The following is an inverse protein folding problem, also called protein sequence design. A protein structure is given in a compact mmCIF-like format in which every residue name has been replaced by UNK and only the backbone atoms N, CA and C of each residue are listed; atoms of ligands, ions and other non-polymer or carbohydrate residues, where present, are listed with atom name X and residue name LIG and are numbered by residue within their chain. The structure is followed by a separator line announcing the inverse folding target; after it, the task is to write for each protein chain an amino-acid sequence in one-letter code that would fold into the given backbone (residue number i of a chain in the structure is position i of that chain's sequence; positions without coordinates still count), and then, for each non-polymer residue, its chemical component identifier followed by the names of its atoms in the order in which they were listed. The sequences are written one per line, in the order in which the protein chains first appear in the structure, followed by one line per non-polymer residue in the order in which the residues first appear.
data_IF_583958527460
#
_entry.id   IF_583958527460
#
_cell.length_a   1.000
_cell.length_b   1.000
_cell.length_c   1.000
_cell.angle_alpha   90.00
_cell.angle_beta   90.00
_cell.angle_gamma   90.00
#
_symmetry.space_group_name_H-M   'P 1'
#
loop_
_entity.id
_entity.type
_entity.pdbx_description
1 polymer ?
#
# COMPACT_ATOMS: atom_id res chain seq x y z
N UNK A 1 11.11 1.34 6.57
CA UNK A 1 10.59 1.98 5.28
C UNK A 1 9.04 2.40 6.14
N UNK A 2 9.35 4.21 6.53
CA UNK A 2 8.15 4.34 6.48
C UNK A 2 7.04 5.21 5.35
N UNK A 3 6.00 4.73 5.74
CA UNK A 3 5.12 4.97 4.16
C UNK A 3 3.94 6.52 4.98
N UNK A 4 4.15 7.34 3.99
CA UNK A 4 3.96 8.68 4.72
C UNK A 4 2.41 8.39 5.13
N UNK A 5 1.47 7.87 4.12
CA UNK A 5 -0.17 7.89 4.22
C UNK A 5 -0.31 5.97 4.60
N UNK A 6 0.06 5.63 4.96
CA UNK A 6 -0.20 4.23 5.57
C UNK A 6 -1.21 4.17 7.03
N UNK A 7 -2.21 4.22 7.03
CA UNK A 7 -3.18 3.93 7.84
C UNK A 7 -2.61 4.89 8.82
N UNK A 8 -3.51 4.33 10.27
CA UNK A 8 -2.80 4.70 11.76
C UNK A 8 -1.69 4.02 12.70
N UNK A 9 -0.85 4.04 11.69
CA UNK A 9 0.28 3.04 11.90
C UNK A 9 0.31 2.22 12.07
N UNK A 10 -0.50 0.87 12.13
CA UNK A 10 -1.10 -0.08 12.45
C UNK A 10 -0.06 -1.63 11.10
N UNK A 11 0.48 -2.45 12.00
CA UNK A 11 0.96 -3.38 10.86
C UNK A 11 0.07 -3.88 9.52
N UNK A 12 -0.03 -3.96 8.55
CA UNK A 12 -1.15 -4.06 7.59
C UNK A 12 -0.31 -5.81 6.97
N UNK A 13 -1.13 -6.29 6.72
CA UNK A 13 -0.57 -7.50 5.98
C UNK A 13 -0.57 -7.74 4.15
N UNK A 14 0.44 -7.49 3.38
CA UNK A 14 0.59 -7.99 2.20
C UNK A 14 0.16 -8.69 1.47
N UNK A 15 0.05 -8.73 0.12
CA UNK A 15 -0.62 -9.92 -0.72
C UNK A 15 0.04 -10.01 -1.68
N UNK A 16 -0.22 -10.96 -2.30
CA UNK A 16 0.47 -10.80 -3.75
C UNK A 16 1.82 -9.87 -3.84
N UNK A 17 2.61 -10.05 -3.19
CA UNK A 17 4.20 -9.56 -3.27
C UNK A 17 4.89 -9.39 -4.33
N UNK A 18 5.09 -9.01 -5.41
CA UNK A 18 6.01 -9.75 -6.33
C UNK A 18 7.23 -8.23 -6.29
N UNK A 19 8.43 -8.46 -6.83
CA UNK A 19 9.30 -8.03 -7.25
C UNK A 19 9.98 -8.33 -8.45
N UNK A 20 10.22 -7.44 -9.14
CA UNK A 20 10.54 -7.71 -10.68
C UNK A 20 11.73 -6.59 -10.76
N UNK A 21 12.91 -6.72 -11.12
CA UNK A 21 14.38 -5.75 -11.19
C UNK A 21 13.76 -4.49 -9.88
N UNK A 22 13.78 -3.44 -10.74
CA UNK A 22 13.74 -1.89 -9.67
C UNK A 22 12.07 -2.27 -9.33
N UNK A 23 11.32 -2.63 -9.87
CA UNK A 23 9.45 -2.77 -9.68
C UNK A 23 9.16 -4.07 -8.53
N UNK A 24 8.06 -3.35 -7.94
CA UNK A 24 7.73 -3.78 -6.00
C UNK A 24 6.02 -3.87 -6.72
N UNK A 25 5.16 -4.64 -6.80
CA UNK A 25 3.84 -4.96 -7.08
C UNK A 25 2.66 -5.40 -5.58
N UNK A 26 2.43 -5.10 -5.04
CA UNK A 26 1.37 -5.76 -3.84
C UNK A 26 -0.05 -5.43 -3.79
N UNK A 27 -0.41 -5.61 -3.05
CA UNK A 27 -1.81 -5.98 -2.93
C UNK A 27 -2.17 -5.36 -1.40
N UNK A 28 -3.25 -4.29 -0.88
CA UNK A 28 -3.37 -3.96 0.31
C UNK A 28 -5.54 -4.00 0.36
N UNK A 29 -5.73 -4.96 1.07
CA UNK A 29 -7.07 -5.10 1.49
C UNK A 29 -7.36 -5.39 3.27
N UNK A 30 -8.90 -4.89 2.86
CA UNK A 30 -9.07 -5.17 4.50
C UNK A 30 -11.17 -5.19 3.99
N UNK A 31 -11.31 -5.93 5.45
CA UNK A 31 -12.20 -6.12 5.29
C UNK A 31 -12.90 -6.35 6.89
N UNK A 32 -14.38 -6.23 7.59
CA UNK A 32 -14.70 -6.03 8.78
C UNK A 32 -14.26 -5.41 9.48
N UNK A 33 -14.05 -5.09 10.86
CA UNK A 33 -13.58 -4.27 11.70
C UNK A 33 -11.90 -3.96 11.34
N UNK A 34 -11.40 -4.72 10.90
CA UNK A 34 -9.86 -4.74 10.39
C UNK A 34 -9.85 -3.59 9.38
N UNK A 35 -10.35 -2.50 8.43
CA UNK A 35 -10.61 -1.62 8.10
C UNK A 35 -10.51 -0.07 9.24
N UNK A 36 -11.49 -0.37 10.06
CA UNK A 36 -11.62 0.71 11.09
C UNK A 36 -10.62 0.77 11.64
N UNK A 37 -9.45 -0.13 12.09
CA UNK A 37 -7.91 -0.38 12.72
C UNK A 37 -7.31 0.12 11.83
N UNK A 38 -7.28 0.13 10.81
CA UNK A 38 -6.07 0.91 9.56
C UNK A 38 -6.45 1.96 8.99
N UNK A 39 -7.65 2.65 9.44
CA UNK A 39 -8.03 4.07 9.33
C UNK A 39 -9.06 4.22 8.25
N UNK A 40 -9.59 2.91 7.42
CA UNK A 40 -10.48 2.90 6.80
C UNK A 40 -11.89 2.99 7.09
N UNK A 41 -12.77 3.68 6.25
CA UNK A 41 -14.39 3.49 6.58
C UNK A 41 -14.98 2.75 5.60
N UNK A 42 -14.35 2.13 4.89
CA UNK A 42 -15.31 1.01 4.13
C UNK A 42 -14.37 -0.17 3.67
N UNK A 43 -14.59 -1.37 3.60
CA UNK A 43 -13.66 -2.35 3.11
C UNK A 43 -13.34 -1.64 0.97
N UNK A 44 -11.75 -2.31 1.18
CA UNK A 44 -11.23 -1.88 0.06
C UNK A 44 -10.25 -3.29 -0.17
N UNK A 45 -9.97 -2.92 -1.85
CA UNK A 45 -8.86 -3.81 -2.49
C UNK A 45 -8.15 -3.13 -3.11
N UNK A 46 -7.16 -2.58 -2.94
CA UNK A 46 -5.97 -1.58 -3.85
C UNK A 46 -5.04 -2.61 -4.14
N UNK A 47 -4.58 -2.63 -5.56
CA UNK A 47 -3.57 -2.84 -6.36
C UNK A 47 -1.83 -1.70 -6.51
N UNK A 48 -0.86 -1.75 -5.42
CA UNK A 48 0.30 -1.23 -5.57
C UNK A 48 1.64 -1.09 -6.55
N UNK A 49 1.97 -0.50 -7.02
CA UNK A 49 3.09 -0.43 -7.68
C UNK A 49 3.68 0.62 -7.62
N UNK A 50 5.28 0.08 -7.63
CA UNK A 50 6.27 1.39 -7.34
C UNK A 50 7.36 0.48 -7.96
N UNK A 51 8.35 1.99 -7.85
CA UNK A 51 9.68 1.69 -8.51
C UNK A 51 10.62 2.12 -7.35
N UNK A 52 12.10 1.11 -7.25
CA UNK A 52 12.99 1.40 -6.04
C UNK A 52 13.63 2.66 -7.13
N UNK A 53 14.18 3.42 -6.33
CA UNK A 53 14.81 5.09 -6.98
C UNK A 53 16.20 4.88 -5.79
N UNK A 54 17.01 4.59 -5.92
CA UNK A 54 18.46 4.57 -4.55
C UNK A 54 17.68 3.79 -3.38
N UNK A 55 17.11 5.02 -2.49
CA UNK A 55 16.73 4.67 -1.14
C UNK A 55 15.51 4.63 -0.67
N UNK A 56 14.50 5.05 -1.42
CA UNK A 56 13.60 5.48 -2.03
C UNK A 56 12.57 4.41 -2.45
N UNK A 57 11.15 3.93 -2.72
CA UNK A 57 10.28 3.25 -3.31
C UNK A 57 9.09 4.52 -3.60
N UNK A 58 8.56 5.16 -4.58
CA UNK A 58 7.48 5.30 -4.79
C UNK A 58 6.63 4.75 -6.02
N UNK A 59 5.46 5.02 -6.08
CA UNK A 59 4.21 4.70 -7.05
C UNK A 59 2.83 5.13 -6.78
N UNK A 60 2.05 4.12 -7.19
CA UNK A 60 0.65 4.20 -7.56
C UNK A 60 0.25 3.29 -6.87
N UNK A 61 -1.18 3.17 -6.80
CA UNK A 61 -2.04 2.41 -6.48
C UNK A 61 -3.57 2.72 -6.90
N UNK A 62 -4.05 1.84 -7.30
CA UNK A 62 -5.51 1.65 -7.94
C UNK A 62 -6.23 0.59 -7.03
N UNK A 63 -7.53 1.17 -7.06
CA UNK A 63 -8.31 -0.12 -6.26
C UNK A 63 -9.99 0.65 -6.24
N UNK A 64 -11.25 -0.27 -5.64
CA UNK A 64 -12.58 0.14 -6.40
C UNK A 64 -12.81 1.25 -5.84
N UNK A 65 -12.45 2.04 -4.97
CA UNK A 65 -12.83 3.30 -4.35
C UNK A 65 -11.77 4.25 -4.65
N UNK A 66 -10.56 4.14 -4.79
CA UNK A 66 -9.57 5.16 -4.33
C UNK A 66 -8.13 4.80 -5.60
N UNK A 67 -7.86 5.78 -5.61
CA UNK A 67 -6.25 5.63 -6.32
C UNK A 67 -5.31 7.07 -5.91
N UNK A 68 -4.12 6.97 -6.03
CA UNK A 68 -3.35 7.91 -5.39
C UNK A 68 -1.63 7.51 -5.66
N UNK A 69 -1.13 8.30 -5.57
CA UNK A 69 0.38 7.98 -5.59
C UNK A 69 0.89 7.94 -3.98
N UNK A 70 1.67 6.87 -3.66
CA UNK A 70 2.75 6.42 -2.77
C UNK A 70 3.92 6.91 -2.60
N UNK A 71 4.66 6.93 -1.45
CA UNK A 71 6.12 7.52 -1.53
C UNK A 71 6.39 6.46 0.47
N UNK A 72 7.75 5.83 0.17
CA UNK A 72 8.53 5.03 1.06
C UNK A 72 9.71 5.15 1.10
N UNK A 73 10.29 5.80 2.19
CA UNK A 73 11.59 6.23 2.64
C UNK A 73 12.44 5.07 3.57
N UNK A 74 13.30 4.59 3.80
CA UNK A 74 14.20 3.89 4.18
C UNK A 74 14.71 4.78 5.53
#
# INVERSE_FOLDING_TARGET
MKFSNWGKGKPEFLSGISTKENQIQFVRSCSGVRCSEIGSNVPFTQKYTGTLEGRSISGSYRGNNSSGNWDAKR
#
